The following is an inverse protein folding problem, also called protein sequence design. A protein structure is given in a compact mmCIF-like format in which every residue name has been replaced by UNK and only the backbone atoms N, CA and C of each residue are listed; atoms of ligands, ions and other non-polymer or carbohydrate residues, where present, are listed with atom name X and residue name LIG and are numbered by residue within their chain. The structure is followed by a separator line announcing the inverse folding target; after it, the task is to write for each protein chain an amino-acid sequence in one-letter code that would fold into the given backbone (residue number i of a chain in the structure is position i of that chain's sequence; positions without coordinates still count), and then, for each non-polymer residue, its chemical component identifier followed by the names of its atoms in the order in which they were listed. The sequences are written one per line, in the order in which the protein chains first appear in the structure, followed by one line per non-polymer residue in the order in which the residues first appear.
data_IF_645425492651
#
_entry.id   IF_645425492651
#
_cell.length_a   1.000
_cell.length_b   1.000
_cell.length_c   1.000
_cell.angle_alpha   90.00
_cell.angle_beta   90.00
_cell.angle_gamma   90.00
#
_symmetry.space_group_name_H-M   'P 1'
#
loop_
_entity.id
_entity.type
_entity.pdbx_description
1 polymer ?
#
# COMPACT_ATOMS: atom_id res chain seq x y z
N UNK A 1 3.30 -8.87 17.02
CA UNK A 1 4.22 -9.62 15.89
C UNK A 1 5.46 -8.93 15.43
N UNK A 2 5.93 -9.63 15.15
CA UNK A 2 7.18 -8.85 14.36
C UNK A 2 6.87 -8.37 12.70
N UNK A 3 6.29 -8.92 11.99
CA UNK A 3 5.65 -8.28 10.82
C UNK A 3 4.83 -6.96 10.77
N UNK A 4 4.01 -6.73 12.01
CA UNK A 4 3.66 -5.62 12.29
C UNK A 4 4.21 -4.15 12.79
N UNK A 5 5.25 -4.73 13.10
CA UNK A 5 6.71 -4.08 13.66
C UNK A 5 7.15 -3.15 12.63
N UNK A 6 7.28 -4.20 11.99
CA UNK A 6 8.17 -3.69 10.66
C UNK A 6 7.39 -2.89 9.81
N UNK A 7 5.86 -3.58 9.45
CA UNK A 7 5.36 -2.77 8.56
C UNK A 7 4.58 -0.69 9.42
N UNK A 8 4.83 -1.17 10.59
CA UNK A 8 4.28 0.28 11.54
C UNK A 8 5.52 1.07 10.97
N UNK A 9 6.89 0.65 11.52
CA UNK A 9 8.15 1.41 11.02
C UNK A 9 8.24 1.74 9.37
N UNK A 10 7.85 1.42 8.55
CA UNK A 10 7.78 1.07 7.04
C UNK A 10 6.86 2.50 7.15
N UNK A 11 5.16 2.48 7.73
CA UNK A 11 4.52 3.71 7.48
C UNK A 11 5.26 5.07 7.94
N UNK A 12 5.84 5.00 9.04
CA UNK A 12 6.51 6.01 9.96
C UNK A 12 7.47 6.70 9.22
N UNK A 13 8.22 5.85 8.47
CA UNK A 13 9.23 6.20 7.53
C UNK A 13 8.40 6.90 6.25
N UNK A 14 7.33 6.61 5.56
CA UNK A 14 6.77 7.21 4.48
C UNK A 14 5.95 7.94 4.82
N UNK A 15 5.58 8.51 6.06
CA UNK A 15 4.59 9.52 6.32
C UNK A 15 5.87 10.63 6.67
N UNK A 16 7.19 10.62 7.43
CA UNK A 16 8.47 11.55 7.99
C UNK A 16 8.41 11.77 6.46
N UNK A 17 9.24 10.92 5.75
CA UNK A 17 9.34 11.39 4.09
C UNK A 17 8.64 12.59 3.17
N UNK A 18 7.49 12.29 3.23
CA UNK A 18 6.53 13.10 3.09
C UNK A 18 6.29 14.37 4.10
N UNK A 19 7.33 14.76 5.01
CA UNK A 19 6.70 15.57 5.87
C UNK A 19 5.78 16.07 6.99
N UNK A 20 5.16 14.65 6.82
CA UNK A 20 3.82 14.97 7.55
C UNK A 20 3.79 14.49 8.80
N UNK A 21 3.43 15.11 9.58
CA UNK A 21 2.96 15.24 11.13
C UNK A 21 1.78 13.92 11.30
N UNK A 22 1.37 13.48 12.43
CA UNK A 22 0.74 12.46 13.01
C UNK A 22 -0.97 13.39 13.08
N UNK A 23 -0.74 14.44 12.97
CA UNK A 23 -2.27 15.33 12.95
C UNK A 23 -2.63 15.57 11.97
N UNK A 24 -1.02 15.60 10.93
CA UNK A 24 -1.89 15.77 9.42
C UNK A 24 -2.75 14.72 8.68
N UNK A 25 -2.13 13.51 9.01
CA UNK A 25 -3.19 12.26 8.70
C UNK A 25 -4.97 12.53 9.15
N UNK A 26 -4.81 13.32 10.40
CA UNK A 26 -6.44 13.27 10.36
C UNK A 26 -6.97 13.99 9.35
N UNK A 27 -6.21 14.82 8.46
CA UNK A 27 -6.68 15.26 7.67
C UNK A 27 -6.57 14.76 6.00
N UNK A 28 -5.94 13.53 5.78
CA UNK A 28 -5.60 12.97 4.88
C UNK A 28 -6.64 11.57 4.91
N UNK A 29 -6.67 11.14 6.43
CA UNK A 29 -7.08 9.78 5.93
C UNK A 29 -8.65 9.88 6.88
N UNK A 30 -9.12 10.87 7.36
CA UNK A 30 -10.32 10.84 8.63
C UNK A 30 -10.20 10.30 10.02
N UNK A 31 -8.63 10.03 10.48
CA UNK A 31 -8.15 9.04 11.63
C UNK A 31 -8.34 10.64 12.59
N UNK A 32 -8.60 9.91 14.19
CA UNK A 32 -8.19 11.25 15.10
C UNK A 32 -6.57 10.43 15.19
N UNK A 33 -5.67 11.52 15.95
CA UNK A 33 -4.14 11.70 15.85
C UNK A 33 -3.96 10.45 16.82
N UNK A 34 -4.98 9.95 18.12
CA UNK A 34 -4.58 8.73 18.84
C UNK A 34 -4.64 7.56 17.78
N UNK A 35 -5.90 7.13 16.67
CA UNK A 35 -6.12 6.06 16.42
C UNK A 35 -4.94 5.58 15.38
N UNK A 36 -4.36 7.10 14.95
CA UNK A 36 -3.21 6.83 13.84
C UNK A 36 -1.95 6.35 14.56
N UNK A 37 -1.28 6.80 15.75
CA UNK A 37 -0.40 6.89 17.14
C UNK A 37 -0.61 5.48 17.28
N UNK A 38 -1.85 4.32 17.52
CA UNK A 38 -2.33 3.48 17.70
C UNK A 38 -1.58 2.32 16.50
N UNK A 39 -1.81 2.90 15.34
CA UNK A 39 -0.93 1.85 13.75
C UNK A 39 0.26 2.01 13.99
N UNK A 40 1.29 3.32 14.40
CA UNK A 40 2.60 3.86 14.44
C UNK A 40 2.93 2.88 15.56
N UNK A 41 2.24 2.20 17.17
CA UNK A 41 2.79 1.32 17.85
C UNK A 41 2.58 0.22 17.65
N UNK A 42 1.95 -0.17 16.32
CA UNK A 42 2.65 -1.65 15.97
C UNK A 42 0.97 -2.51 16.69
N UNK A 43 -0.14 -1.68 16.93
CA UNK A 43 -0.98 -2.31 17.39
C UNK A 43 -1.88 -3.24 16.35
N UNK A 44 -2.67 -4.00 16.43
CA UNK A 44 -3.34 -4.38 15.40
C UNK A 44 -4.72 -3.43 14.87
N UNK A 45 -4.58 -3.82 13.61
CA UNK A 45 -5.69 -3.14 12.84
C UNK A 45 -6.29 -3.37 11.98
N UNK A 46 -7.73 -2.99 11.13
CA UNK A 46 -8.13 -3.51 10.06
C UNK A 46 -7.68 -3.52 8.85
N UNK A 47 -7.49 -4.19 7.93
CA UNK A 47 -6.97 -4.50 6.71
C UNK A 47 -7.50 -2.93 5.99
N UNK A 48 -9.07 -2.17 5.71
CA UNK A 48 -9.55 -1.53 5.39
C UNK A 48 -9.30 -0.17 6.30
N UNK A 49 -8.35 -0.07 7.56
CA UNK A 49 -7.92 1.07 7.86
C UNK A 49 -6.65 1.05 7.63
N UNK A 50 -5.60 -0.44 6.85
CA UNK A 50 -4.24 -0.22 6.04
C UNK A 50 -4.21 0.66 4.61
N UNK A 51 -4.98 -0.02 4.05
CA UNK A 51 -5.38 0.43 2.74
C UNK A 51 -5.85 2.03 2.64
N UNK A 52 -6.95 2.43 3.89
CA UNK A 52 -7.14 3.94 3.56
C UNK A 52 -5.39 4.70 4.12
N UNK A 53 -4.72 4.04 5.25
CA UNK A 53 -3.06 4.89 5.27
C UNK A 53 -2.51 4.65 3.84
N UNK A 54 -2.59 3.46 3.64
CA UNK A 54 -1.76 3.88 1.93
C UNK A 54 -2.05 4.76 1.16
N UNK A 55 -3.49 4.78 0.62
CA UNK A 55 -4.15 6.00 -0.34
C UNK A 55 -3.82 7.29 0.50
N UNK A 56 -3.87 7.44 2.04
CA UNK A 56 -3.47 8.85 2.02
C UNK A 56 -1.83 8.93 1.79
N UNK A 57 -1.07 8.12 2.02
CA UNK A 57 0.17 8.42 1.65
C UNK A 57 0.57 8.04 0.61
N UNK A 58 -0.29 7.99 -0.65
CA UNK A 58 0.01 7.68 -1.84
C UNK A 58 0.82 6.28 -2.20
N UNK A 59 0.89 5.38 -1.07
CA UNK A 59 1.22 3.87 -1.87
C UNK A 59 0.34 3.12 -1.94
N UNK A 60 0.85 2.09 -2.21
CA UNK A 60 -0.09 0.84 -3.16
C UNK A 60 0.13 -0.33 -2.40
N UNK A 61 -0.72 -1.60 -2.43
CA UNK A 61 -0.26 -2.98 -1.39
C UNK A 61 0.26 -3.65 -2.72
N UNK A 62 1.02 -4.05 -2.41
CA UNK A 62 0.92 -5.90 -3.12
C UNK A 62 1.42 -6.69 -2.68
N UNK A 63 1.19 -7.73 -2.91
CA UNK A 63 0.82 -9.37 -2.59
C UNK A 63 1.75 -10.01 -3.38
N UNK A 64 2.64 -10.70 -3.08
CA UNK A 64 3.76 -11.52 -3.56
C UNK A 64 4.00 -13.23 -2.83
N UNK A 65 3.80 -14.33 -3.93
CA UNK A 65 4.04 -15.72 -3.11
C UNK A 65 5.44 -15.36 -2.50
N UNK A 66 5.97 -16.09 -1.73
CA UNK A 66 7.59 -15.52 -0.89
C UNK A 66 8.38 -16.77 -1.62
N UNK A 67 8.08 -17.47 -2.48
CA UNK A 67 8.44 -18.17 -3.08
C UNK A 67 8.83 -18.31 -4.68
N UNK A 68 8.29 -16.80 -5.34
CA UNK A 68 8.52 -16.24 -6.02
C UNK A 68 9.55 -15.24 -6.53
N UNK A 69 10.80 -15.85 -6.85
CA UNK A 69 11.99 -14.72 -6.37
C UNK A 69 12.39 -13.38 -7.57
N UNK A 70 10.95 -14.03 -8.33
CA UNK A 70 11.24 -13.02 -9.65
C UNK A 70 9.91 -11.85 -9.66
N UNK A 71 9.92 -11.15 -8.64
CA UNK A 71 9.04 -10.10 -8.39
C UNK A 71 10.03 -8.48 -8.75
N UNK A 72 10.70 -8.38 -9.49
CA UNK A 72 11.33 -6.63 -9.70
C UNK A 72 10.13 -6.45 -10.03
N UNK A 73 9.56 -5.04 -9.22
CA UNK A 73 8.77 -4.18 -9.94
C UNK A 73 8.47 -4.07 -11.04
N UNK A 74 6.89 -4.71 -11.73
CA UNK A 74 7.21 -4.67 -13.05
C UNK A 74 6.19 -3.08 -13.32
N UNK A 75 7.92 -2.19 -13.95
CA UNK A 75 7.13 -0.67 -13.93
C UNK A 75 6.55 -0.98 -15.61
N UNK A 76 5.59 -1.54 -15.61
CA UNK A 76 4.96 -2.27 -17.09
C UNK A 76 3.96 0.12 -17.13
N UNK A 77 4.47 0.17 -18.50
CA UNK A 77 3.79 1.19 -19.14
C UNK A 77 2.48 1.18 -19.69
N UNK A 78 1.72 2.21 -19.82
CA UNK A 78 0.26 1.78 -20.24
C UNK A 78 0.12 1.32 -21.92
N UNK A 79 1.09 1.42 -22.15
CA UNK A 79 1.04 0.91 -23.38
C UNK A 79 1.50 -1.24 -23.42
N UNK A 80 1.93 -1.21 -21.98
CA UNK A 80 2.07 -2.75 -22.03
C UNK A 80 1.00 -3.55 -21.48
N UNK A 81 -0.26 -2.26 -20.64
CA UNK A 81 -1.16 -2.66 -20.11
C UNK A 81 -2.26 -3.30 -20.94
N UNK A 82 -2.20 -2.27 -21.71
CA UNK A 82 -3.21 -2.39 -23.27
C UNK A 82 -2.90 -3.99 -24.09
N UNK A 83 -1.79 -4.20 -24.16
CA UNK A 83 -1.38 -5.22 -25.13
C UNK A 83 -1.63 -6.78 -24.32
N UNK A 84 -1.83 -6.65 -22.80
CA UNK A 84 -2.19 -8.23 -22.25
C UNK A 84 -3.38 -8.14 -22.01
N UNK A 85 -4.02 -7.13 -22.19
CA UNK A 85 -5.31 -7.36 -21.80
C UNK A 85 -6.08 -7.90 -23.28
N UNK A 86 -5.39 -7.49 -24.48
CA UNK A 86 -5.80 -7.46 -25.84
C UNK A 86 -5.38 -9.31 -25.91
N UNK A 87 -4.26 -9.96 -25.54
CA UNK A 87 -3.52 -11.01 -25.94
C UNK A 87 -4.60 -11.85 -25.25
N UNK A 88 -4.63 -11.51 -23.73
CA UNK A 88 -5.56 -12.45 -22.82
C UNK A 88 -7.21 -12.94 -23.30
N UNK A 89 -7.62 -11.66 -24.05
CA UNK A 89 -9.01 -11.80 -24.61
C UNK A 89 -9.17 -12.11 -25.98
N UNK A 90 -8.19 -12.33 -26.81
CA UNK A 90 -8.38 -12.98 -27.78
C UNK A 90 -8.85 -14.16 -28.58
N UNK A 91 -9.25 -14.72 -27.21
CA UNK A 91 -10.00 -16.14 -27.41
C UNK A 91 -11.44 -15.61 -27.23
N UNK A 92 -12.02 -14.50 -27.37
CA UNK A 92 -13.44 -13.91 -26.79
C UNK A 92 -14.27 -13.09 -28.11
N UNK A 93 -13.32 -13.42 -29.27
CA UNK A 93 -13.91 -12.79 -30.78
C UNK A 93 -14.03 -13.87 -31.45
N UNK A 94 -14.17 -15.15 -31.17
CA UNK A 94 -14.32 -16.15 -31.82
C UNK A 94 -15.94 -16.65 -31.98
#
# INVERSE_FOLDING_TARGET
MKALNELSEKLISERKKRGLSQKDMRMLIGMSQQQYQRVESGQDLKVSTLLRILVGLGLELSIADPLNLENEPITVTDAERENIWASKHKHLED
#
